data_IF_816048329171
#
_entry.id   IF_816048329171
#
_cell.length_a   1.000
_cell.length_b   1.000
_cell.length_c   1.000
_cell.angle_alpha   90.00
_cell.angle_beta   90.00
_cell.angle_gamma   90.00
#
_symmetry.space_group_name_H-M   'P 1'
#
loop_
_entity.id
_entity.type
_entity.pdbx_description
1 polymer ?
2 non-polymer ?
3 non-polymer ?
4 water ?
#
# COMPACT_ATOMS: atom_id res chain seq x y z
N UNK A 1 5.46 -9.66 -11.92
CA UNK A 1 5.29 -8.80 -10.75
C UNK A 1 5.86 -9.49 -9.50
N UNK A 2 6.82 -8.84 -8.83
CA UNK A 2 7.37 -9.38 -7.59
C UNK A 2 6.28 -9.67 -6.56
N UNK A 3 6.51 -10.73 -5.77
CA UNK A 3 5.51 -11.19 -4.81
C UNK A 3 5.08 -10.08 -3.85
N UNK A 4 6.02 -9.23 -3.41
CA UNK A 4 5.63 -8.13 -2.52
C UNK A 4 4.56 -7.26 -3.16
N UNK A 5 4.73 -6.94 -4.44
CA UNK A 5 3.80 -6.05 -5.12
C UNK A 5 2.48 -6.75 -5.43
N UNK A 6 2.52 -8.04 -5.74
CA UNK A 6 1.28 -8.77 -5.92
C UNK A 6 0.46 -8.80 -4.64
N UNK A 7 1.14 -9.02 -3.50
CA UNK A 7 0.46 -9.01 -2.21
C UNK A 7 -0.06 -7.61 -1.89
N UNK A 8 0.75 -6.58 -2.13
CA UNK A 8 0.32 -5.21 -1.89
C UNK A 8 -0.93 -4.87 -2.70
N UNK A 9 -0.89 -5.20 -3.98
CA UNK A 9 -2.05 -4.98 -4.85
C UNK A 9 -3.31 -5.63 -4.29
N UNK A 10 -3.18 -6.90 -3.90
CA UNK A 10 -4.32 -7.63 -3.37
C UNK A 10 -4.82 -7.02 -2.07
N UNK A 11 -3.91 -6.70 -1.15
CA UNK A 11 -4.36 -6.22 0.14
C UNK A 11 -4.96 -4.82 0.05
N UNK A 12 -4.44 -3.96 -0.82
CA UNK A 12 -5.05 -2.64 -0.96
C UNK A 12 -6.47 -2.78 -1.49
N UNK A 13 -6.64 -3.61 -2.54
CA UNK A 13 -7.95 -3.78 -3.17
C UNK A 13 -8.94 -4.62 -2.37
N UNK A 14 -8.48 -5.37 -1.39
CA UNK A 14 -9.35 -6.30 -0.66
C UNK A 14 -10.41 -5.51 0.12
N UNK A 15 -11.69 -5.73 -0.13
CA UNK A 15 -12.72 -5.00 0.64
C UNK A 15 -12.65 -5.30 2.12
N UNK A 16 -12.18 -6.50 2.49
CA UNK A 16 -12.07 -6.88 3.89
C UNK A 16 -11.01 -6.13 4.66
N UNK A 17 -10.12 -5.40 3.97
CA UNK A 17 -9.14 -4.58 4.65
C UNK A 17 -9.39 -3.09 4.51
N UNK A 18 -10.44 -2.69 3.76
CA UNK A 18 -10.62 -1.29 3.36
C UNK A 18 -10.80 -0.33 4.53
N UNK A 19 -11.22 -0.82 5.70
CA UNK A 19 -11.31 0.04 6.88
C UNK A 19 -9.94 0.48 7.36
N UNK A 20 -8.88 -0.23 6.96
CA UNK A 20 -7.51 0.09 7.34
C UNK A 20 -6.61 0.47 6.18
N UNK A 21 -6.82 -0.10 4.99
CA UNK A 21 -6.00 0.23 3.83
C UNK A 21 -6.87 0.08 2.58
N UNK A 22 -6.93 1.15 1.77
CA UNK A 22 -7.83 1.13 0.61
C UNK A 22 -7.30 2.07 -0.46
N UNK A 23 -7.73 1.84 -1.69
CA UNK A 23 -7.48 2.80 -2.76
C UNK A 23 -8.19 4.11 -2.49
N UNK A 24 -7.61 5.21 -2.94
CA UNK A 24 -8.30 6.48 -2.98
C UNK A 24 -9.48 6.42 -3.94
N UNK A 25 -10.35 7.44 -3.99
CA UNK A 25 -11.54 7.31 -4.85
C UNK A 25 -11.23 7.06 -6.31
N UNK A 26 -10.17 7.64 -6.87
CA UNK A 26 -9.80 7.40 -8.26
C UNK A 26 -8.79 6.28 -8.40
N UNK A 27 -8.21 5.78 -7.31
CA UNK A 27 -7.27 4.70 -7.37
C UNK A 27 -5.85 5.10 -7.71
N UNK A 28 -5.50 6.38 -7.65
CA UNK A 28 -4.14 6.76 -8.00
C UNK A 28 -3.21 6.84 -6.80
N UNK A 29 -3.72 6.62 -5.60
CA UNK A 29 -2.92 6.52 -4.38
C UNK A 29 -3.69 5.59 -3.46
N UNK A 30 -3.09 5.26 -2.31
CA UNK A 30 -3.78 4.43 -1.34
C UNK A 30 -3.59 4.99 0.06
N UNK A 31 -4.57 4.75 0.91
CA UNK A 31 -4.64 5.33 2.25
C UNK A 31 -4.54 4.22 3.29
N UNK A 32 -3.66 4.42 4.28
CA UNK A 32 -3.64 3.61 5.49
C UNK A 32 -4.25 4.48 6.59
N UNK A 33 -5.42 4.05 7.09
CA UNK A 33 -6.17 4.90 8.00
C UNK A 33 -5.56 4.92 9.39
N UNK A 34 -4.96 3.82 9.83
CA UNK A 34 -4.45 3.68 11.19
C UNK A 34 -3.23 2.77 11.06
N UNK A 35 -2.03 3.35 11.13
CA UNK A 35 -0.82 2.57 10.84
C UNK A 35 -0.62 1.46 11.85
N UNK A 36 -0.82 1.75 13.14
CA UNK A 36 -0.62 0.75 14.18
C UNK A 36 -1.54 -0.44 13.99
N UNK A 37 -2.83 -0.18 13.74
CA UNK A 37 -3.76 -1.28 13.55
C UNK A 37 -3.49 -2.02 12.25
N UNK A 38 -3.18 -1.27 11.19
CA UNK A 38 -2.83 -1.92 9.93
C UNK A 38 -1.70 -2.94 10.13
N UNK A 39 -0.65 -2.55 10.87
CA UNK A 39 0.50 -3.44 11.05
C UNK A 39 0.13 -4.69 11.85
N UNK A 40 -0.77 -4.55 12.80
CA UNK A 40 -1.13 -5.66 13.68
C UNK A 40 -2.21 -6.56 13.08
N UNK A 41 -3.08 -6.01 12.21
CA UNK A 41 -4.27 -6.71 11.73
C UNK A 41 -4.23 -7.10 10.26
N UNK A 42 -3.58 -6.33 9.39
CA UNK A 42 -3.53 -6.63 7.95
C UNK A 42 -2.22 -7.30 7.57
N UNK A 43 -1.09 -6.75 8.02
CA UNK A 43 0.20 -7.32 7.62
C UNK A 43 0.32 -8.80 7.93
N UNK A 44 -0.09 -9.31 9.09
CA UNK A 44 0.02 -10.75 9.30
C UNK A 44 -0.75 -11.57 8.29
N UNK A 45 -1.92 -11.08 7.86
CA UNK A 45 -2.75 -11.83 6.91
C UNK A 45 -2.05 -12.01 5.57
N UNK A 46 -1.30 -10.99 5.14
CA UNK A 46 -0.71 -11.02 3.81
C UNK A 46 0.78 -11.33 3.80
N UNK A 47 1.51 -10.98 4.86
CA UNK A 47 2.95 -11.15 4.88
C UNK A 47 3.44 -12.02 6.02
N UNK A 48 2.57 -12.40 6.95
CA UNK A 48 2.97 -13.19 8.11
C UNK A 48 4.05 -12.51 8.93
N UNK A 49 3.99 -11.19 8.99
CA UNK A 49 4.73 -10.41 9.98
C UNK A 49 3.87 -9.20 10.34
N UNK A 50 4.29 -8.46 11.36
CA UNK A 50 3.56 -7.29 11.84
C UNK A 50 4.45 -6.06 11.95
N UNK A 51 5.46 -5.95 11.08
CA UNK A 51 6.48 -4.91 11.24
C UNK A 51 6.25 -3.79 10.25
N UNK A 52 5.68 -2.68 10.74
CA UNK A 52 5.40 -1.53 9.89
C UNK A 52 6.69 -0.95 9.30
N UNK A 53 7.76 -0.87 10.11
CA UNK A 53 8.99 -0.29 9.60
C UNK A 53 9.53 -1.08 8.41
N UNK A 54 9.47 -2.42 8.48
CA UNK A 54 9.91 -3.24 7.36
C UNK A 54 9.06 -2.99 6.13
N UNK A 55 7.74 -2.91 6.32
CA UNK A 55 6.83 -2.67 5.21
C UNK A 55 7.10 -1.33 4.54
N UNK A 56 7.26 -0.27 5.33
CA UNK A 56 7.51 1.05 4.77
C UNK A 56 8.88 1.10 4.09
N UNK A 57 9.88 0.44 4.68
CA UNK A 57 11.16 0.33 4.01
C UNK A 57 11.03 -0.32 2.64
N UNK A 58 10.22 -1.38 2.55
CA UNK A 58 10.02 -2.05 1.26
C UNK A 58 9.33 -1.12 0.26
N UNK A 59 8.33 -0.35 0.72
CA UNK A 59 7.72 0.64 -0.17
C UNK A 59 8.75 1.62 -0.68
N UNK A 60 9.65 2.08 0.21
CA UNK A 60 10.66 3.03 -0.20
C UNK A 60 11.60 2.41 -1.23
N UNK A 61 11.95 1.13 -1.06
CA UNK A 61 12.84 0.46 -2.01
C UNK A 61 12.24 0.38 -3.39
N UNK A 62 10.91 0.34 -3.49
CA UNK A 62 10.23 0.32 -4.79
C UNK A 62 9.91 1.70 -5.31
N UNK A 63 10.31 2.76 -4.62
CA UNK A 63 10.08 4.11 -5.09
C UNK A 63 8.74 4.70 -4.75
N UNK A 64 7.98 4.10 -3.82
CA UNK A 64 6.75 4.74 -3.37
C UNK A 64 7.10 6.04 -2.65
N UNK A 65 6.14 6.96 -2.69
CA UNK A 65 6.24 8.28 -2.09
C UNK A 65 5.04 8.49 -1.19
N UNK A 66 5.06 9.58 -0.41
CA UNK A 66 3.96 9.95 0.46
C UNK A 66 3.24 11.16 -0.09
N UNK A 67 1.93 11.23 0.17
CA UNK A 67 1.11 12.36 -0.24
C UNK A 67 0.73 13.13 1.02
N UNK A 68 1.02 14.44 1.02
CA UNK A 68 0.83 15.27 2.20
C UNK A 68 0.15 16.57 1.80
N UNK A 69 -0.37 17.27 2.80
CA UNK A 69 -1.05 18.52 2.50
C UNK A 69 -0.07 19.57 2.00
N UNK A 70 -0.58 20.51 1.20
CA UNK A 70 0.24 21.64 0.77
C UNK A 70 0.68 22.48 1.96
N UNK A 71 -0.24 22.75 2.88
CA UNK A 71 0.08 23.61 4.02
C UNK A 71 0.91 22.92 5.10
N UNK A 81 -2.33 6.98 13.56
CA UNK A 81 -2.17 8.04 12.57
C UNK A 81 -2.32 7.47 11.16
N UNK A 82 -2.74 8.31 10.23
CA UNK A 82 -2.97 7.91 8.86
C UNK A 82 -1.83 8.39 7.96
N UNK A 83 -1.71 7.72 6.81
CA UNK A 83 -0.69 8.06 5.84
C UNK A 83 -1.21 7.65 4.47
N UNK A 84 -0.83 8.41 3.45
CA UNK A 84 -1.24 8.15 2.08
C UNK A 84 0.02 7.93 1.25
N UNK A 85 0.05 6.84 0.49
CA UNK A 85 1.20 6.48 -0.34
C UNK A 85 0.81 6.54 -1.81
N UNK A 86 1.82 6.72 -2.65
CA UNK A 86 1.59 6.81 -4.08
C UNK A 86 2.83 6.29 -4.83
N UNK A 87 2.60 5.74 -6.00
CA UNK A 87 3.67 5.41 -6.93
C UNK A 87 3.09 5.66 -8.32
N UNK A 88 3.83 6.28 -9.24
CA UNK A 88 3.25 6.50 -10.58
C UNK A 88 2.73 5.24 -11.24
N UNK A 89 3.33 4.08 -10.97
CA UNK A 89 2.98 2.84 -11.63
C UNK A 89 2.09 1.92 -10.79
N UNK A 90 1.49 2.42 -9.71
CA UNK A 90 0.62 1.62 -8.84
C UNK A 90 -0.74 2.30 -8.81
N UNK A 91 -1.63 1.86 -9.70
CA UNK A 91 -2.88 2.58 -9.98
C UNK A 91 -3.98 1.54 -10.12
N UNK A 92 -5.08 1.70 -9.36
CA UNK A 92 -6.16 0.73 -9.38
C UNK A 92 -6.60 0.42 -10.79
N UNK A 93 -6.70 -0.87 -11.11
CA UNK A 93 -7.13 -1.31 -12.42
C UNK A 93 -6.02 -1.40 -13.45
N UNK A 94 -4.90 -0.72 -13.26
CA UNK A 94 -3.83 -0.69 -14.27
C UNK A 94 -2.87 -1.86 -14.00
N UNK A 95 -3.38 -3.07 -14.27
CA UNK A 95 -2.64 -4.30 -13.96
C UNK A 95 -1.32 -4.38 -14.71
N UNK A 96 -1.30 -3.95 -15.98
CA UNK A 96 -0.08 -4.08 -16.76
C UNK A 96 0.95 -3.03 -16.35
N UNK A 97 0.48 -1.84 -15.95
CA UNK A 97 1.38 -0.78 -15.49
C UNK A 97 2.16 -1.21 -14.27
N UNK A 98 1.55 -2.06 -13.42
CA UNK A 98 2.19 -2.55 -12.21
C UNK A 98 3.52 -3.22 -12.53
N UNK A 99 3.67 -3.77 -13.73
CA UNK A 99 4.91 -4.40 -14.15
C UNK A 99 6.09 -3.42 -14.18
N UNK A 100 5.81 -2.12 -14.21
CA UNK A 100 6.87 -1.12 -14.25
C UNK A 100 7.40 -0.72 -12.88
N UNK A 101 6.75 -1.15 -11.79
CA UNK A 101 7.26 -0.88 -10.45
C UNK A 101 8.47 -1.76 -10.21
N UNK A 102 9.61 -1.14 -9.92
CA UNK A 102 10.86 -1.87 -9.82
C UNK A 102 11.65 -1.42 -8.60
N UNK A 103 12.49 -2.32 -8.10
CA UNK A 103 13.41 -1.97 -7.04
C UNK A 103 14.48 -1.02 -7.56
X LIG B 1 -8.36 -2.87 1.12
X LIG C 1 -10.97 -1.49 -4.51
X LIG D 1 0.69 5.17 -18.70
X LIG D 1 0.17 4.43 -19.55
X LIG D 1 1.49 6.09 -19.02
X LIG D 1 0.44 4.98 -17.49
X LIG E 1 -12.99 -0.79 12.08
X LIG E 1 -14.20 -0.61 11.76
X LIG E 1 -12.61 -1.93 12.47
X LIG E 1 -12.18 0.17 12.01
X LIG F 1 1.32 0.07 -18.98
X LIG F 1 2.07 -0.74 -19.59
X LIG F 1 1.79 1.17 -18.61
X LIG F 1 0.11 -0.23 -18.77
#
# INVERSE_FOLDING_TARGET
>A
VPAFLGKLWALVGDPGTDHLIRWSPSGTSFLVSDQSRFAKEVLPQYFKHSNMASFVRQLNMYGFRKVVSIEQGGLLRPERDHVEFQHPSFVRGREQLLERVRRKV
>B hetero
1 NA NA
>C hetero
1 NA NA
>D hetero
1 NO3 N O1 O2 O3
>E hetero
1 NO3 N O1 O2 O3
>F hetero
1 NO3 N O1 O2 O3
#
